data_IF_496250651213
#
_entry.id   IF_496250651213
#
_cell.length_a   1.000
_cell.length_b   1.000
_cell.length_c   1.000
_cell.angle_alpha   90.00
_cell.angle_beta   90.00
_cell.angle_gamma   90.00
#
_symmetry.space_group_name_H-M   'P 1'
#
loop_
_entity.id
_entity.type
_entity.pdbx_description
1 polymer ?
#
# COMPACT_ATOMS: atom_id res chain seq x y z
N UNK A 1 2.98 3.65 -22.68
CA UNK A 1 2.84 2.06 -23.59
C UNK A 1 1.54 2.12 -23.90
N UNK A 2 0.69 1.76 -25.12
CA UNK A 2 -0.50 1.52 -25.31
C UNK A 2 -1.15 0.68 -25.29
N UNK A 3 -1.99 0.00 -24.00
CA UNK A 3 -2.11 -0.89 -23.77
C UNK A 3 -3.94 -0.71 -24.06
N UNK A 4 -4.37 -1.56 -25.00
CA UNK A 4 -5.60 -1.69 -25.63
C UNK A 4 -6.88 -1.23 -24.42
N UNK A 5 -7.30 0.05 -24.81
CA UNK A 5 -8.63 0.07 -24.15
C UNK A 5 -9.36 -1.03 -23.35
N UNK A 6 -9.80 -1.94 -23.84
CA UNK A 6 -10.71 -2.82 -23.13
C UNK A 6 -9.78 -3.97 -22.20
N UNK A 7 -8.23 -3.87 -23.01
CA UNK A 7 -7.89 -5.04 -21.60
C UNK A 7 -7.25 -4.13 -20.67
N UNK A 8 -7.25 -2.85 -20.91
CA UNK A 8 -7.11 -1.62 -19.78
C UNK A 8 -8.69 -1.47 -18.57
N UNK A 9 -9.55 -1.77 -18.95
CA UNK A 9 -10.98 -2.19 -18.38
C UNK A 9 -10.93 -3.23 -17.29
N UNK A 10 -10.45 -4.87 -18.28
CA UNK A 10 -10.88 -5.57 -17.51
C UNK A 10 -10.12 -5.83 -16.58
N UNK A 11 -8.10 -5.49 -16.90
CA UNK A 11 -7.49 -5.21 -15.99
C UNK A 11 -7.61 -4.81 -14.84
N UNK A 12 -7.75 -3.18 -14.84
CA UNK A 12 -8.73 -2.68 -14.10
C UNK A 12 -9.24 -2.99 -13.08
N UNK A 13 -10.91 -3.54 -13.72
CA UNK A 13 -11.67 -4.54 -13.03
C UNK A 13 -11.10 -5.51 -12.16
N UNK A 14 -10.77 -6.17 -12.55
CA UNK A 14 -9.82 -7.35 -11.86
C UNK A 14 -8.90 -6.99 -10.32
N UNK A 15 -8.02 -5.55 -10.48
CA UNK A 15 -7.36 -5.29 -9.78
C UNK A 15 -7.93 -4.66 -8.85
N UNK A 16 -9.42 -4.21 -8.53
CA UNK A 16 -10.21 -3.75 -8.23
C UNK A 16 -10.72 -5.00 -7.09
N UNK A 17 -11.67 -5.94 -8.24
CA UNK A 17 -12.16 -7.17 -7.64
C UNK A 17 -11.00 -8.07 -6.59
N UNK A 18 -9.82 -7.55 -7.25
CA UNK A 18 -8.71 -8.84 -6.32
C UNK A 18 -8.54 -7.67 -4.72
N UNK A 19 -8.37 -6.47 -4.70
CA UNK A 19 -7.94 -5.44 -3.46
C UNK A 19 -9.33 -5.95 -2.81
N UNK A 20 -10.34 -5.41 -3.54
CA UNK A 20 -11.56 -5.58 -2.33
C UNK A 20 -11.61 -6.85 -1.80
N UNK A 21 -11.46 -7.70 -2.79
CA UNK A 21 -11.17 -9.48 -2.20
C UNK A 21 -10.29 -9.22 -0.76
N UNK A 22 -9.36 -9.08 -0.94
CA UNK A 22 -8.23 -9.03 0.10
C UNK A 22 -8.78 -8.36 1.38
N UNK A 23 -9.24 -6.99 0.93
CA UNK A 23 -9.64 -6.34 2.08
C UNK A 23 -11.00 -6.87 2.88
N UNK A 24 -11.94 -7.89 2.28
CA UNK A 24 -12.49 -8.08 2.79
C UNK A 24 -12.41 -9.68 3.69
N UNK A 25 -11.60 -10.28 3.25
CA UNK A 25 -11.03 -11.67 3.50
C UNK A 25 -9.75 -11.73 4.27
N UNK A 26 -9.01 -10.38 4.72
CA UNK A 26 -7.65 -10.85 4.91
C UNK A 26 -8.08 -10.02 6.38
N UNK A 27 -8.07 -11.25 7.55
CA UNK A 27 -7.85 -10.89 8.73
C UNK A 27 -6.61 -11.28 9.50
N UNK A 28 -6.82 -11.07 10.96
CA UNK A 28 -5.52 -11.53 11.96
C UNK A 28 -5.01 -12.36 11.85
N UNK A 29 -5.63 -13.71 11.22
CA UNK A 29 -5.45 -15.26 11.21
C UNK A 29 -4.87 -15.35 9.54
N UNK A 30 -5.10 -14.74 8.78
CA UNK A 30 -4.64 -14.81 8.13
C UNK A 30 -2.86 -15.11 7.88
N UNK A 31 -2.07 -16.10 7.79
CA UNK A 31 -0.53 -16.00 7.74
C UNK A 31 -0.07 -14.98 6.87
N UNK A 32 0.79 -14.03 7.73
CA UNK A 32 1.78 -13.29 6.65
C UNK A 32 3.26 -13.55 7.01
N UNK A 33 3.79 -13.66 5.89
CA UNK A 33 3.67 -13.82 4.55
C UNK A 33 3.33 -14.77 3.99
N UNK A 34 1.99 -14.78 2.98
CA UNK A 34 1.82 -16.17 2.76
C UNK A 34 1.32 -15.99 1.01
N UNK A 35 1.00 -17.36 0.53
CA UNK A 35 0.53 -17.61 -0.95
C UNK A 35 -0.63 -16.74 -0.71
N UNK A 36 -1.34 -16.41 -0.47
CA UNK A 36 -2.82 -15.41 -0.20
C UNK A 36 -2.50 -13.77 -1.08
N UNK A 37 -1.46 -13.90 -0.22
CA UNK A 37 -1.06 -12.35 -0.81
C UNK A 37 -0.88 -11.94 -1.94
N UNK A 38 -0.30 -13.15 -2.72
CA UNK A 38 0.07 -13.03 -4.42
C UNK A 38 -0.74 -12.30 -5.28
N UNK A 39 -2.66 -12.97 -4.51
CA UNK A 39 -3.55 -12.58 -5.43
C UNK A 39 -3.94 -10.93 -5.46
N UNK A 40 -4.09 -10.19 -4.35
CA UNK A 40 -4.17 -8.58 -4.27
C UNK A 40 -2.82 -8.17 -4.57
N UNK A 41 -1.60 -8.42 -4.82
CA UNK A 41 -0.62 -7.72 -5.48
C UNK A 41 -0.28 -8.18 -6.94
N UNK A 42 -0.56 -9.31 -7.91
CA UNK A 42 -1.16 -9.34 -8.94
C UNK A 42 -1.98 -8.38 -9.56
N UNK A 43 -3.34 -8.35 -8.47
CA UNK A 43 -3.93 -7.63 -8.75
C UNK A 43 -3.80 -5.74 -8.77
N UNK A 44 -3.00 -5.40 -7.79
CA UNK A 44 -2.27 -3.86 -7.67
C UNK A 44 -1.42 -3.52 -9.20
N UNK A 45 -0.71 -4.90 -9.15
CA UNK A 45 0.02 -4.40 -10.38
C UNK A 45 -0.39 -4.48 -12.13
N UNK A 46 -1.64 -5.53 -11.95
CA UNK A 46 -2.60 -5.37 -12.90
C UNK A 46 -3.32 -4.00 -13.06
N UNK A 47 -3.55 -3.21 -11.90
CA UNK A 47 -4.17 -1.79 -12.04
C UNK A 47 -3.15 -0.76 -12.07
N UNK A 48 -2.08 -0.72 -12.08
CA UNK A 48 -0.88 -0.06 -12.48
C UNK A 48 -0.90 -0.14 -13.57
N UNK A 49 -0.41 -0.84 -14.24
CA UNK A 49 -0.11 -1.21 -15.84
C UNK A 49 -1.41 -0.52 -16.59
N UNK A 50 -2.87 -0.79 -16.12
CA UNK A 50 -3.68 -0.35 -16.56
C UNK A 50 -4.15 0.93 -16.80
N UNK A 51 -3.47 1.53 -15.55
CA UNK A 51 -3.33 3.44 -15.16
C UNK A 51 -2.39 4.00 -15.92
N UNK A 52 -1.26 2.95 -16.83
CA UNK A 52 -0.14 3.70 -17.43
C UNK A 52 -0.49 4.39 -18.63
N UNK A 53 -1.54 4.03 -19.31
CA UNK A 53 -2.15 4.54 -20.68
C UNK A 53 -3.11 5.79 -20.24
N UNK A 54 -3.14 6.11 -19.07
CA UNK A 54 -3.87 7.03 -18.65
C UNK A 54 -5.88 7.40 -19.36
N UNK A 55 -5.78 6.66 -19.91
CA UNK A 55 -7.33 6.62 -20.96
C UNK A 55 -8.74 6.18 -20.06
N UNK A 56 -8.18 5.01 -19.13
CA UNK A 56 -9.11 3.99 -18.92
C UNK A 56 -10.35 5.14 -18.09
N UNK A 57 -11.46 4.69 -17.76
CA UNK A 57 -12.79 5.26 -17.07
C UNK A 57 -12.11 5.07 -14.98
N UNK A 58 -11.98 3.88 -15.25
CA UNK A 58 -11.14 2.95 -13.51
C UNK A 58 -10.40 4.24 -13.44
N UNK A 59 -9.09 4.74 -13.90
CA UNK A 59 -7.53 5.21 -13.56
C UNK A 59 -9.19 6.65 -13.17
N UNK A 60 -8.70 7.13 -14.36
CA UNK A 60 -10.13 8.53 -13.92
C UNK A 60 -10.89 8.83 -12.86
N UNK A 61 -11.29 7.73 -12.31
CA UNK A 61 -12.47 7.16 -10.95
C UNK A 61 -11.38 7.26 -9.57
N UNK A 62 -10.20 6.37 -9.76
CA UNK A 62 -9.17 6.50 -8.86
C UNK A 62 -8.13 7.87 -8.76
N UNK A 63 -8.04 8.45 -9.86
CA UNK A 63 -7.31 9.93 -9.86
C UNK A 63 -8.54 10.99 -9.37
N UNK A 64 -9.69 11.07 -9.92
CA UNK A 64 -10.68 12.13 -9.74
C UNK A 64 -11.80 12.21 -8.21
N UNK A 65 -10.61 11.52 -7.42
CA UNK A 65 -11.38 11.13 -6.37
C UNK A 65 -10.97 11.56 -4.09
N UNK A 66 -11.68 11.29 -3.50
CA UNK A 66 -10.72 11.41 -2.14
C UNK A 66 -9.91 10.35 -1.95
N UNK A 67 -9.33 9.45 -2.92
CA UNK A 67 -8.36 8.35 -2.66
C UNK A 67 -7.26 9.01 -2.35
N UNK A 68 -6.63 9.57 -3.94
CA UNK A 68 -5.14 10.41 -3.81
C UNK A 68 -4.95 11.55 -3.05
N UNK A 69 -6.37 11.43 -1.86
CA UNK A 69 -6.25 12.72 -1.00
C UNK A 69 -5.78 11.87 0.72
N UNK A 70 -6.69 11.48 0.77
CA UNK A 70 -6.22 9.73 1.65
C UNK A 70 -5.17 9.42 1.86
N UNK A 71 -4.57 9.16 0.39
CA UNK A 71 -2.85 8.33 0.12
C UNK A 71 -1.73 9.23 0.38
N UNK A 72 -2.21 10.89 0.51
CA UNK A 72 -0.99 11.78 0.53
C UNK A 72 -1.35 11.95 2.12
N UNK A 73 -2.29 12.06 2.68
CA UNK A 73 -2.81 12.41 4.13
C UNK A 73 -1.90 11.11 4.55
N UNK A 74 -1.97 9.76 4.77
CA UNK A 74 -1.67 8.72 5.11
C UNK A 74 0.01 8.73 4.85
N UNK A 75 0.78 8.89 3.63
CA UNK A 75 2.08 9.76 3.18
C UNK A 75 2.73 9.67 4.29
N UNK A 76 2.01 10.97 4.36
CA UNK A 76 2.16 12.42 5.29
C UNK A 76 2.60 11.75 7.43
N UNK A 77 1.53 11.03 7.22
CA UNK A 77 1.55 10.49 8.63
C UNK A 77 2.47 9.25 8.94
N UNK A 78 2.71 8.73 8.05
CA UNK A 78 3.54 7.32 8.01
C UNK A 78 5.00 8.09 7.96
N UNK A 79 5.75 9.22 7.28
CA UNK A 79 6.60 9.79 7.53
C UNK A 79 7.11 10.47 9.05
N UNK A 80 6.13 11.04 9.47
CA UNK A 80 6.27 11.56 10.84
C UNK A 80 5.99 10.58 11.89
N UNK A 81 5.34 9.44 11.81
CA UNK A 81 5.82 8.49 12.92
C UNK A 81 6.71 8.09 13.42
N UNK A 82 7.40 7.71 11.67
CA UNK A 82 8.76 6.82 12.41
C UNK A 82 9.91 7.20 13.04
N UNK A 83 9.99 8.48 12.79
CA UNK A 83 10.92 9.80 13.43
C UNK A 83 10.62 9.49 14.59
N UNK A 84 9.23 9.86 15.14
CA UNK A 84 9.05 9.94 16.19
C UNK A 84 9.01 8.74 17.56
N UNK A 85 8.86 7.47 16.71
CA UNK A 85 9.22 6.02 16.94
C UNK A 85 10.84 6.32 17.68
N UNK A 86 11.34 6.34 16.66
CA UNK A 86 13.15 6.20 16.74
C UNK A 86 13.53 7.25 17.67
N UNK A 87 12.96 8.97 17.67
CA UNK A 87 13.29 8.90 19.26
C UNK A 87 12.83 8.86 20.18
N UNK A 88 11.84 8.10 20.48
CA UNK A 88 11.01 7.63 21.44
C UNK A 88 12.23 6.22 22.17
N UNK A 89 12.58 5.44 21.31
CA UNK A 89 13.06 4.32 21.31
C UNK A 89 14.82 4.77 21.68
N UNK A 90 15.19 6.03 21.41
CA UNK A 90 16.58 6.73 21.63
C UNK A 90 16.61 6.95 23.24
N UNK A 91 15.33 7.79 23.37
CA UNK A 91 15.65 8.40 24.77
C UNK A 91 15.24 7.27 25.95
N UNK A 92 15.04 5.86 25.25
CA UNK A 92 14.17 5.03 26.44
C UNK A 92 15.30 4.09 26.73
N UNK A 93 16.55 4.23 26.00
CA UNK A 93 17.95 3.84 25.87
C UNK A 93 18.40 4.09 27.25
N UNK A 94 18.95 3.04 28.03
CA UNK A 94 19.45 3.65 29.10
C UNK A 94 21.01 3.68 28.71
N UNK A 95 21.18 4.97 29.15
CA UNK A 95 22.84 5.50 28.37
C UNK A 95 23.73 4.86 29.63
N UNK A 96 24.75 3.57 28.73
CA UNK A 96 25.43 2.59 29.09
C UNK A 96 26.47 3.28 29.52
N UNK A 97 26.60 4.34 30.25
CA UNK A 97 27.60 4.65 31.40
C UNK A 97 27.77 3.92 32.88
N UNK A 98 26.60 2.85 32.73
CA UNK A 98 27.04 1.76 34.07
C UNK A 98 27.69 0.69 34.00
N UNK A 99 27.48 0.54 32.91
CA UNK A 99 28.11 -1.21 32.58
C UNK A 99 30.14 -1.50 32.38
N UNK A 100 30.16 -0.48 31.97
CA UNK A 100 31.83 -0.74 31.85
C UNK A 100 33.05 -0.44 32.56
N UNK A 101 32.63 -0.61 33.67
CA UNK A 101 33.79 -0.24 34.78
C UNK A 101 33.24 -1.83 36.32
N UNK A 102 34.05 -3.07 35.66
CA UNK A 102 34.03 -4.23 36.46
C UNK A 102 35.14 -4.63 35.72
#
# INVERSE_FOLDING_TARGET
THVPTPIAHIAGGAGIASILYAVLTFDETTAFPGRVALIPVLGAAALIVAGAGGSGIINRALASGPLPLVGRLSYAWYLWHWPAIGIAIIIDRPTGTAQTRA
#
